data_IF_118598501826
#
_entry.id   IF_118598501826
#
_cell.length_a   1.000
_cell.length_b   1.000
_cell.length_c   1.000
_cell.angle_alpha   90.00
_cell.angle_beta   90.00
_cell.angle_gamma   90.00
#
_symmetry.space_group_name_H-M   'P 1'
#
loop_
_entity.id
_entity.type
_entity.pdbx_description
1 polymer ?
#
# COMPACT_ATOMS: atom_id res chain seq x y z
N UNK A 1 -5.83 4.61 -7.09
CA UNK A 1 -5.44 2.73 -7.28
C UNK A 1 -7.18 2.44 -7.29
N UNK A 2 -7.33 1.20 -8.19
CA UNK A 2 -8.24 0.63 -8.25
C UNK A 2 -7.90 -0.63 -7.38
N UNK A 3 -6.94 -1.59 -6.94
CA UNK A 3 -6.85 -2.21 -6.37
C UNK A 3 -5.14 -2.54 -6.00
N UNK A 4 -4.99 -3.55 -4.91
CA UNK A 4 -3.84 -3.59 -4.28
C UNK A 4 -2.41 -3.74 -5.61
N UNK A 5 -3.36 -4.54 -6.64
CA UNK A 5 -2.27 -4.66 -7.72
C UNK A 5 -1.61 -3.74 -8.65
N UNK A 6 -2.59 -2.81 -8.74
CA UNK A 6 -2.58 -1.74 -9.47
C UNK A 6 -1.30 -0.61 -8.30
N UNK A 7 -1.33 -0.79 -7.07
CA UNK A 7 -0.32 -0.44 -6.30
C UNK A 7 1.02 -1.06 -6.48
N UNK A 8 0.97 -2.31 -6.49
CA UNK A 8 2.06 -3.71 -6.72
C UNK A 8 2.45 -2.84 -7.76
N UNK A 9 2.18 -3.33 -9.00
CA UNK A 9 2.91 -2.88 -10.19
C UNK A 9 3.32 -1.21 -10.02
N UNK A 10 2.66 -0.27 -9.83
CA UNK A 10 3.22 0.87 -9.68
C UNK A 10 4.78 0.97 -8.69
N UNK A 11 4.59 -0.02 -7.72
CA UNK A 11 5.92 0.40 -6.87
C UNK A 11 6.98 -0.85 -7.61
N UNK A 12 6.64 -1.98 -8.46
CA UNK A 12 7.13 -2.56 -8.80
C UNK A 12 8.27 -1.63 -10.39
N UNK A 13 7.66 -1.07 -11.25
CA UNK A 13 7.86 -0.65 -12.33
C UNK A 13 8.86 0.27 -12.45
N UNK A 14 9.12 1.54 -11.45
CA UNK A 14 10.60 1.75 -11.20
C UNK A 14 11.68 1.28 -10.80
N UNK A 15 11.39 0.12 -10.31
CA UNK A 15 12.75 -0.78 -9.86
C UNK A 15 12.93 -0.73 -8.46
N UNK A 16 13.84 -1.84 -7.84
CA UNK A 16 14.23 -1.95 -6.39
C UNK A 16 15.05 -0.94 -6.02
N UNK A 17 14.05 -0.34 -4.85
CA UNK A 17 14.22 0.82 -3.92
C UNK A 17 13.09 2.01 -4.15
N UNK A 18 12.31 1.68 -4.38
CA UNK A 18 11.38 2.38 -4.91
C UNK A 18 10.31 2.32 -3.77
N UNK A 19 10.32 2.90 -2.71
CA UNK A 19 9.19 3.60 -1.27
C UNK A 19 8.01 4.54 -1.62
N UNK A 20 7.14 4.04 -0.39
CA UNK A 20 5.89 4.77 -0.92
C UNK A 20 4.92 4.58 0.85
N UNK A 21 4.42 5.80 0.87
CA UNK A 21 3.26 5.44 1.75
C UNK A 21 1.54 4.93 0.50
N UNK A 22 0.71 4.67 1.38
CA UNK A 22 -0.53 3.88 0.81
C UNK A 22 -1.14 4.09 2.03
N UNK A 23 -1.97 5.08 1.49
CA UNK A 23 -3.47 5.48 2.42
C UNK A 23 -4.42 4.90 1.69
N UNK A 24 -5.36 4.17 2.96
CA UNK A 24 -6.26 2.90 2.69
C UNK A 24 -7.47 3.71 3.41
N UNK A 25 -8.82 3.97 2.67
CA UNK A 25 -10.01 3.68 2.69
C UNK A 25 -10.69 2.66 3.15
N UNK A 26 -11.12 2.35 3.86
CA UNK A 26 -12.15 1.15 4.16
C UNK A 26 -13.60 1.37 4.86
N UNK A 27 -14.27 0.04 4.36
CA UNK A 27 -15.74 -0.15 5.48
C UNK A 27 -15.61 -1.19 6.42
N UNK A 28 -15.79 -0.58 7.60
CA UNK A 28 -15.66 -1.55 9.11
C UNK A 28 -16.90 -1.25 9.43
N UNK A 29 -18.13 -2.68 9.39
CA UNK A 29 -19.78 -2.43 10.37
C UNK A 29 -20.13 -0.95 9.74
N UNK A 30 -19.93 -1.40 8.24
CA UNK A 30 -20.62 0.04 7.62
C UNK A 30 -20.20 1.60 7.74
N UNK A 31 -19.13 1.42 8.35
CA UNK A 31 -18.29 2.80 8.84
C UNK A 31 -17.03 2.91 8.03
N UNK A 32 -17.44 3.93 7.22
CA UNK A 32 -15.91 4.43 6.71
C UNK A 32 -14.68 4.73 8.06
N UNK A 33 -13.80 3.35 7.72
CA UNK A 33 -12.67 4.08 8.70
C UNK A 33 -11.60 4.81 7.22
N UNK A 34 -11.19 5.34 7.96
CA UNK A 34 -10.03 6.62 6.80
C UNK A 34 -8.92 6.43 7.98
N UNK A 35 -7.28 6.26 7.57
CA UNK A 35 -6.21 6.64 8.41
C UNK A 35 -5.15 5.27 8.39
N UNK A 36 -5.73 3.94 7.80
CA UNK A 36 -4.24 3.12 8.00
C UNK A 36 -3.52 3.91 6.59
N UNK A 37 -2.09 3.70 7.42
CA UNK A 37 -1.07 4.33 6.44
C UNK A 37 -0.26 3.15 6.17
N UNK A 38 -0.05 2.46 4.85
CA UNK A 38 1.12 0.94 4.85
C UNK A 38 1.79 1.94 4.58
N UNK A 39 3.22 1.88 4.61
CA UNK A 39 4.68 2.06 4.31
C UNK A 39 4.56 0.69 3.02
N UNK A 40 5.33 0.92 1.97
CA UNK A 40 5.52 0.22 0.51
C UNK A 40 6.83 0.14 0.39
N UNK A 41 7.39 -0.90 0.07
CA UNK A 41 8.97 -0.74 -0.52
C UNK A 41 8.96 -1.91 -1.69
N UNK A 42 9.49 -1.86 -2.50
CA UNK A 42 10.08 -2.61 -3.27
C UNK A 42 11.64 -3.09 -3.02
N UNK A 43 11.55 -4.18 -2.44
CA UNK A 43 12.65 -5.17 -1.61
C UNK A 43 12.98 -5.70 -2.67
N UNK A 44 14.06 -5.22 -3.52
CA UNK A 44 14.84 -6.39 -4.37
C UNK A 44 13.82 -7.00 -5.67
N UNK A 45 13.00 -6.45 -5.92
CA UNK A 45 11.86 -6.44 -6.65
C UNK A 45 10.67 -7.22 -6.00
N UNK A 46 10.63 -7.57 -4.63
CA UNK A 46 9.58 -8.05 -4.44
C UNK A 46 8.61 -6.92 -3.57
N UNK A 47 7.84 -5.88 -3.97
CA UNK A 47 7.03 -5.36 -3.11
C UNK A 47 6.33 -5.78 -1.44
N UNK A 48 6.81 -5.05 -0.76
CA UNK A 48 6.35 -5.93 0.52
C UNK A 48 5.53 -4.12 1.31
N UNK A 49 4.43 -4.74 1.91
CA UNK A 49 3.44 -3.90 2.55
C UNK A 49 3.91 -3.62 4.37
N UNK A 50 4.40 -2.65 5.07
CA UNK A 50 4.27 -2.81 6.28
C UNK A 50 3.02 -1.82 6.97
N UNK A 51 3.00 -2.75 8.06
CA UNK A 51 2.47 -1.75 9.08
C UNK A 51 2.85 -1.85 10.17
N UNK A 52 3.05 -0.44 10.38
CA UNK A 52 3.74 0.55 11.28
C UNK A 52 3.15 0.32 13.02
N UNK A 53 1.72 0.46 13.00
CA UNK A 53 1.03 0.22 14.16
C UNK A 53 0.68 -1.34 14.58
N UNK A 54 1.00 -2.00 13.78
CA UNK A 54 0.52 -3.78 14.12
C UNK A 54 2.22 -4.21 13.91
N UNK A 55 3.49 -3.14 13.58
CA UNK A 55 4.94 -3.91 13.61
C UNK A 55 4.59 -5.22 12.47
N UNK A 56 4.52 -5.40 12.08
CA UNK A 56 3.94 -6.13 11.01
C UNK A 56 3.80 -6.09 9.71
N UNK A 57 3.56 -7.26 9.08
CA UNK A 57 2.87 -7.06 7.08
C UNK A 57 1.72 -6.33 7.27
N UNK A 58 1.73 -5.43 6.30
CA UNK A 58 0.63 -5.14 6.11
C UNK A 58 -0.62 -6.20 5.78
N UNK A 59 -1.99 -6.13 6.35
CA UNK A 59 -3.18 -7.14 5.82
C UNK A 59 -3.80 -6.40 4.73
N UNK A 60 -3.96 -6.57 3.61
CA UNK A 60 -3.91 -6.13 2.36
C UNK A 60 -5.86 -6.12 2.56
N UNK A 61 -6.64 -5.59 2.56
CA UNK A 61 -8.09 -5.35 2.82
C UNK A 61 -8.77 -5.82 1.12
N UNK A 62 -8.92 -7.17 0.80
CA UNK A 62 -9.95 -7.28 -0.59
C UNK A 62 -11.26 -6.54 -0.63
N UNK A 63 -11.45 -6.37 -1.81
CA UNK A 63 -12.70 -6.40 -1.97
C UNK A 63 -14.07 -7.01 -1.43
N UNK A 64 -14.91 -6.41 -0.77
CA UNK A 64 -15.92 -5.11 -0.68
C UNK A 64 -15.17 -3.97 0.12
N UNK A 65 -14.52 -4.36 0.77
CA UNK A 65 -13.91 -4.13 1.93
C UNK A 65 -12.99 -2.31 1.22
N UNK A 66 -12.34 -2.89 0.68
CA UNK A 66 -11.28 -1.73 0.10
C UNK A 66 -12.94 -0.96 -0.71
N UNK A 67 -12.50 0.65 -0.10
CA UNK A 67 -13.21 2.12 -1.05
C UNK A 67 -12.10 2.51 -1.83
N UNK A 68 -10.62 2.64 -1.52
CA UNK A 68 -9.84 4.12 -2.32
C UNK A 68 -8.00 3.53 -1.85
N UNK A 69 -7.65 3.84 -2.45
CA UNK A 69 -6.02 3.63 -2.87
C UNK A 69 -5.30 4.87 -3.14
N UNK A 70 -4.68 5.44 -2.06
CA UNK A 70 -3.96 6.53 -2.63
C UNK A 70 -2.64 6.32 -2.45
N UNK A 71 -1.60 6.45 -3.15
CA UNK A 71 -0.18 5.90 -3.03
C UNK A 71 0.75 7.15 -3.93
N UNK A 72 1.11 7.62 -2.75
CA UNK A 72 2.52 8.42 -2.60
C UNK A 72 3.68 7.51 -2.88
N UNK A 73 4.69 8.18 -3.95
CA UNK A 73 6.04 7.16 -3.33
C UNK A 73 7.31 8.15 -3.98
N UNK A 74 8.46 7.72 -3.71
CA UNK A 74 9.65 8.21 -4.46
C UNK A 74 10.64 6.99 -5.08
N UNK A 75 11.34 7.42 -5.95
CA UNK A 75 11.88 6.71 -6.80
C UNK A 75 12.88 6.25 -6.15
N UNK A 76 13.87 4.87 -6.78
CA UNK A 76 14.89 4.51 -6.09
C UNK A 76 16.00 6.16 -6.42
N UNK A 77 16.79 6.02 -5.35
CA UNK A 77 17.84 6.85 -5.45
C UNK A 77 19.27 6.06 -6.45
N UNK A 78 19.79 6.71 -7.17
CA UNK A 78 20.56 6.16 -8.73
C UNK A 78 21.98 5.61 -7.55
#
# INVERSE_FOLDING_TARGET
MRDWDDVVRAVEAPGPGTRGIVRVRRRLRDQEVSGNLLYVHNNQGRVVFLDGLAGALGRLDPPPRLRELTLLRTLPEG
#
